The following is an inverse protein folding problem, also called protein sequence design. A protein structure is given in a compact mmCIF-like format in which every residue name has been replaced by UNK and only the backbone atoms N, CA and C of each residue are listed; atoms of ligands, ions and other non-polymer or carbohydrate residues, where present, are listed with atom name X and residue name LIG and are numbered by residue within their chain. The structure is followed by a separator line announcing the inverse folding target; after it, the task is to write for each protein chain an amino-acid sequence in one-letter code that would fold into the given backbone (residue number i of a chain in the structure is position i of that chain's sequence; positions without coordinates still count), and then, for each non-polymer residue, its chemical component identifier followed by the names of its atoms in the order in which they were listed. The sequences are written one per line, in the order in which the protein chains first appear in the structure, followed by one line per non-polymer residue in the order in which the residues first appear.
data_IF_026562959058
#
_entry.id   IF_026562959058
#
_cell.length_a   1.000
_cell.length_b   1.000
_cell.length_c   1.000
_cell.angle_alpha   90.00
_cell.angle_beta   90.00
_cell.angle_gamma   90.00
#
_symmetry.space_group_name_H-M   'P 1'
#
loop_
_entity.id
_entity.type
_entity.pdbx_description
1 polymer ?
#
# COMPACT_ATOMS: atom_id res chain seq x y z
N UNK A 1 -2.07 -16.94 6.10
CA UNK A 1 -2.33 -15.46 5.72
C UNK A 1 -2.51 -15.35 4.33
N UNK A 2 -1.31 -14.79 3.68
CA UNK A 2 -1.28 -14.90 2.51
C UNK A 2 -1.76 -16.13 1.01
N UNK A 3 -1.24 -17.45 1.95
CA UNK A 3 -1.84 -18.31 1.20
C UNK A 3 -2.89 -19.17 1.63
N UNK A 4 -3.57 -18.34 2.38
CA UNK A 4 -5.02 -18.97 2.76
C UNK A 4 -5.89 -17.24 2.07
N UNK A 5 -5.70 -16.67 0.96
CA UNK A 5 -6.62 -15.97 0.31
C UNK A 5 -6.69 -14.73 1.37
N UNK A 6 -5.96 -14.45 2.14
CA UNK A 6 -5.91 -13.13 2.92
C UNK A 6 -5.34 -11.86 2.64
N UNK A 7 -6.27 -10.96 2.13
CA UNK A 7 -5.32 -9.57 1.33
C UNK A 7 -4.49 -8.67 2.63
N UNK A 8 -3.75 -7.86 1.94
CA UNK A 8 -2.62 -7.12 2.86
C UNK A 8 -2.82 -6.01 2.55
N UNK A 9 -3.05 -5.04 3.29
CA UNK A 9 -2.73 -3.36 3.05
C UNK A 9 -1.71 -3.05 4.25
N UNK A 10 -0.90 -1.74 3.38
CA UNK A 10 -0.11 -0.93 3.73
C UNK A 10 -0.25 0.90 3.61
N UNK A 11 -0.26 1.68 4.89
CA UNK A 11 -0.46 2.53 4.86
C UNK A 11 0.86 3.25 4.36
N UNK A 12 0.54 4.36 3.59
CA UNK A 12 1.27 5.47 3.08
C UNK A 12 2.12 6.48 4.10
N UNK A 13 2.06 6.36 5.36
CA UNK A 13 2.21 7.10 6.16
C UNK A 13 3.48 6.29 6.45
N UNK A 14 2.97 4.50 6.62
CA UNK A 14 4.07 3.67 7.03
C UNK A 14 5.40 3.24 5.96
N UNK A 15 4.72 3.73 4.67
CA UNK A 15 6.66 3.37 3.46
C UNK A 15 6.34 4.37 3.57
N UNK A 16 6.06 5.61 3.69
CA UNK A 16 7.04 6.78 3.73
C UNK A 16 8.11 7.14 4.74
N UNK A 17 8.04 6.13 5.31
CA UNK A 17 8.75 6.37 7.28
C UNK A 17 8.00 7.58 7.71
N UNK A 18 6.96 8.14 7.62
CA UNK A 18 6.34 8.98 8.43
C UNK A 18 6.24 8.20 10.45
N UNK A 19 6.75 7.21 10.33
CA UNK A 19 6.35 6.34 11.52
C UNK A 19 7.63 6.28 11.55
N UNK A 20 8.64 6.29 11.18
CA UNK A 20 10.48 6.21 11.63
C UNK A 20 10.87 5.12 10.65
N UNK A 21 12.02 5.02 10.65
CA UNK A 21 12.85 3.85 9.43
C UNK A 21 12.49 2.48 9.95
N UNK A 22 11.97 1.88 10.96
CA UNK A 22 12.07 0.45 11.51
C UNK A 22 10.41 -0.24 10.38
N UNK A 23 9.68 0.79 10.41
CA UNK A 23 8.14 0.81 9.84
C UNK A 23 8.55 0.74 8.22
N UNK A 24 9.02 2.12 7.86
CA UNK A 24 9.46 2.35 6.51
C UNK A 24 10.38 1.12 6.06
N UNK A 25 11.42 0.35 6.51
CA UNK A 25 11.77 -0.80 5.81
C UNK A 25 11.10 -2.28 5.89
N UNK A 26 10.21 -2.03 7.22
CA UNK A 26 9.21 -3.46 6.88
C UNK A 26 8.48 -2.82 5.71
N UNK A 27 7.57 -1.93 5.58
CA UNK A 27 6.38 -1.35 4.58
C UNK A 27 7.42 -2.12 3.08
N UNK A 28 8.71 -1.49 2.88
CA UNK A 28 9.57 -1.63 1.87
C UNK A 28 9.51 -2.93 1.50
N UNK A 29 10.04 -3.75 2.42
CA UNK A 29 10.25 -5.21 2.28
C UNK A 29 9.06 -5.99 2.28
N UNK A 30 7.89 -6.01 2.67
CA UNK A 30 6.56 -6.28 1.83
C UNK A 30 5.97 -6.22 0.76
N UNK A 31 6.44 -4.68 0.24
CA UNK A 31 5.91 -4.77 -0.90
C UNK A 31 6.67 -5.51 -2.00
N UNK A 32 8.14 -5.15 -2.09
CA UNK A 32 8.91 -5.94 -2.12
C UNK A 32 9.57 -7.72 -2.55
N UNK A 33 8.70 -7.88 -1.35
CA UNK A 33 8.52 -9.73 -1.76
C UNK A 33 7.18 -9.50 -2.28
N UNK A 34 6.08 -8.98 -2.80
CA UNK A 34 4.54 -8.93 -3.16
C UNK A 34 3.99 -9.85 -2.57
N UNK A 35 3.85 -9.24 -1.16
CA UNK A 35 3.06 -9.34 0.15
C UNK A 35 2.06 -8.70 0.21
N UNK A 36 2.00 -7.35 -0.35
CA UNK A 36 0.99 -6.30 -0.32
C UNK A 36 -0.30 -6.16 -1.48
N UNK A 37 -1.55 -6.07 -1.28
CA UNK A 37 -2.44 -6.01 -2.17
C UNK A 37 -3.29 -4.62 -2.33
N UNK A 38 -2.75 -4.07 -1.13
CA UNK A 38 -3.44 -2.03 -1.43
C UNK A 38 -2.80 -1.41 -0.83
N UNK A 39 -2.58 -0.74 -1.58
CA UNK A 39 -1.79 0.91 -0.77
C UNK A 39 -2.90 1.55 -0.08
N UNK A 40 -3.16 2.25 0.67
CA UNK A 40 -4.44 3.41 1.46
C UNK A 40 -3.41 4.29 2.73
N UNK A 41 -4.31 5.38 2.38
CA UNK A 41 -3.75 6.52 3.75
C UNK A 41 -4.33 6.08 4.86
N UNK A 42 -4.92 5.24 4.94
CA UNK A 42 -5.52 5.35 6.52
C UNK A 42 -5.90 6.88 7.80
N UNK A 43 -6.17 7.73 6.43
CA UNK A 43 -6.48 8.84 6.90
C UNK A 43 -7.60 9.29 7.80
N UNK A 44 -7.35 9.63 9.29
CA UNK A 44 -8.30 9.37 10.33
C UNK A 44 -9.05 10.98 10.20
N UNK A 45 -8.11 11.81 9.74
CA UNK A 45 -8.64 13.52 10.22
C UNK A 45 -7.68 14.26 9.04
N UNK A 46 -8.64 14.96 8.20
CA UNK A 46 -7.63 16.19 7.68
C UNK A 46 -6.94 16.96 7.69
N UNK A 47 -7.23 17.22 9.18
CA UNK A 47 -6.30 18.50 10.03
C UNK A 47 -4.68 17.14 10.51
N UNK A 48 -4.82 16.44 10.32
CA UNK A 48 -3.47 15.73 10.41
C UNK A 48 -2.41 15.76 9.71
N UNK A 49 -1.21 15.60 9.86
CA UNK A 49 -0.69 14.88 9.15
C UNK A 49 -0.13 13.58 8.57
N UNK A 50 -0.63 13.50 7.08
CA UNK A 50 -0.80 12.34 6.65
C UNK A 50 0.27 12.42 4.64
N UNK A 51 0.37 11.24 4.65
CA UNK A 51 1.26 11.00 3.49
C UNK A 51 -0.16 10.95 2.42
N UNK A 52 -0.51 11.46 1.66
CA UNK A 52 -1.15 11.45 0.41
C UNK A 52 -1.02 10.13 -0.21
N UNK A 53 -2.19 9.48 -0.88
CA UNK A 53 -1.77 8.95 -2.17
C UNK A 53 -1.29 9.09 -3.29
N UNK A 54 -0.83 9.63 -3.72
CA UNK A 54 -0.17 10.27 -4.57
C UNK A 54 1.36 10.33 -3.94
N UNK A 55 1.84 10.34 -3.74
CA UNK A 55 3.11 10.35 -2.86
C UNK A 55 3.22 8.97 -2.64
N UNK A 56 2.39 8.46 -2.03
CA UNK A 56 2.52 7.00 -1.58
C UNK A 56 2.83 5.91 -3.07
N UNK A 57 2.31 6.48 -4.18
CA UNK A 57 2.09 5.95 -5.41
C UNK A 57 3.56 6.15 -6.04
N UNK A 58 4.20 7.17 -5.96
CA UNK A 58 5.63 7.74 -6.71
C UNK A 58 6.72 6.93 -5.56
N UNK A 59 6.78 6.58 -4.47
CA UNK A 59 7.69 5.59 -3.51
C UNK A 59 7.64 3.94 -3.79
N UNK A 60 5.93 3.65 -3.90
CA UNK A 60 6.06 2.50 -4.67
C UNK A 60 6.73 2.18 -6.39
N UNK A 61 6.22 3.08 -7.05
CA UNK A 61 6.56 3.05 -8.55
C UNK A 61 8.38 2.86 -7.99
N UNK A 62 9.14 3.10 -7.65
CA UNK A 62 10.22 3.43 -7.20
C UNK A 62 10.96 1.95 -6.82
N UNK A 63 9.75 1.06 -5.94
CA UNK A 63 10.51 0.04 -5.37
C UNK A 63 10.40 -0.95 -6.35
N UNK A 64 8.84 -1.07 -7.46
CA UNK A 64 8.52 -2.42 -7.64
C UNK A 64 7.75 -1.95 -9.41
N UNK A 65 8.09 -0.35 -9.77
CA UNK A 65 7.95 0.01 -10.88
C UNK A 65 6.33 0.41 -11.12
N UNK A 66 5.89 0.14 -12.77
CA UNK A 66 4.90 0.19 -13.20
C UNK A 66 3.31 -0.76 -12.00
N UNK A 67 3.84 -1.55 -11.97
CA UNK A 67 3.52 -2.98 -10.77
C UNK A 67 2.59 -2.36 -9.42
N UNK A 68 3.31 -0.96 -8.87
CA UNK A 68 2.45 -0.27 -8.03
C UNK A 68 0.76 0.61 -8.25
N UNK A 69 0.45 0.28 -9.69
CA UNK A 69 -0.64 0.73 -10.21
C UNK A 69 -1.77 -0.10 -9.47
N UNK A 70 -1.11 -1.45 -9.31
CA UNK A 70 -2.11 -2.77 -8.89
C UNK A 70 -2.38 -2.23 -8.05
N UNK A 71 -1.42 -1.85 -7.07
CA UNK A 71 -2.03 -1.67 -5.20
C UNK A 71 -2.68 -0.60 -4.71
N UNK A 72 -2.86 0.72 -6.12
CA UNK A 72 -3.59 2.17 -5.28
C UNK A 72 -4.76 2.22 -6.18
N UNK A 73 -5.10 1.24 -7.81
CA UNK A 73 -6.02 1.38 -8.02
C UNK A 73 -6.75 0.25 -9.05
N UNK A 74 -6.34 -0.82 -9.22
CA UNK A 74 -6.66 -1.63 -9.93
C UNK A 74 -7.40 -2.65 -9.03
N UNK A 75 -6.64 -3.10 -8.19
CA UNK A 75 -6.82 -4.15 -6.81
C UNK A 75 -7.84 -3.73 -5.77
N UNK A 76 -8.16 -2.05 -5.67
CA UNK A 76 -8.78 -1.59 -5.04
C UNK A 76 -10.28 -1.67 -5.84
N UNK A 77 -10.58 -1.31 -7.64
CA UNK A 77 -11.27 -1.28 -7.97
C UNK A 77 -12.30 -2.69 -8.51
N UNK A 78 -11.56 -3.79 -8.45
CA UNK A 78 -11.78 -5.11 -8.45
C UNK A 78 -12.19 -5.26 -6.90
N UNK A 79 -11.86 -4.98 -5.86
CA UNK A 79 -12.64 -5.51 -4.40
C UNK A 79 -14.23 -4.49 -4.24
N UNK A 80 -13.93 -2.91 -4.98
CA UNK A 80 -15.14 -2.24 -4.85
C UNK A 80 -15.76 -2.91 -5.44
N UNK A 81 -16.29 -3.76 -6.67
CA UNK A 81 -17.07 -4.70 -7.48
C UNK A 81 -17.06 -5.62 -7.01
N UNK A 82 -16.87 -6.17 -5.98
CA UNK A 82 -16.79 -7.73 -5.32
C UNK A 82 -16.17 -8.92 -5.93
N UNK A 83 -15.23 -8.36 -6.98
CA UNK A 83 -14.44 -9.27 -7.87
C UNK A 83 -13.22 -10.19 -6.75
N UNK A 84 -13.18 -11.09 -6.98
CA UNK A 84 -11.61 -11.80 -6.11
C UNK A 84 -10.23 -11.01 -7.07
N UNK A 85 -9.84 -11.24 -6.28
CA UNK A 85 -8.01 -10.58 -6.89
C UNK A 85 -7.20 -12.25 -6.93
N UNK A 86 -7.92 -13.38 -6.55
CA UNK A 86 -7.48 -14.79 -6.86
C UNK A 86 -8.31 -15.47 -8.04
#
# INVERSE_FOLDING_TARGET
WLKKHVLFQVSTDSLSGLWGKKVQSTAEKLILERMVHILATDVHNPFRNFVPLSYGLEIARRLIGEDAELLVAQNCDMIVQGKSLF
#
